data_IF_874374291628
#
_entry.id   IF_874374291628
#
_cell.length_a   1.000
_cell.length_b   1.000
_cell.length_c   1.000
_cell.angle_alpha   90.00
_cell.angle_beta   90.00
_cell.angle_gamma   90.00
#
_symmetry.space_group_name_H-M   'P 1'
#
loop_
_entity.id
_entity.type
_entity.pdbx_description
1 polymer ?
#
# COMPACT_ATOMS: atom_id res chain seq x y z
N UNK A 1 -23.26 3.03 -33.71
CA UNK A 1 -22.13 2.60 -32.89
C UNK A 1 -21.08 3.86 -32.32
N UNK A 2 -21.13 4.63 -31.61
CA UNK A 2 -19.81 3.77 -30.92
C UNK A 2 -20.65 4.90 -29.61
N UNK A 3 -21.04 3.77 -28.44
CA UNK A 3 -21.01 4.26 -27.17
C UNK A 3 -19.58 4.52 -26.25
N UNK A 4 -18.95 6.20 -26.36
CA UNK A 4 -18.09 6.52 -25.63
C UNK A 4 -18.23 6.30 -24.37
N UNK A 5 -18.15 5.22 -23.33
CA UNK A 5 -18.00 5.27 -22.04
C UNK A 5 -16.84 5.98 -21.63
N UNK A 6 -17.02 6.99 -20.84
CA UNK A 6 -15.69 7.72 -19.97
C UNK A 6 -14.71 6.96 -19.67
N UNK A 7 -13.88 6.89 -19.33
CA UNK A 7 -12.89 6.04 -18.82
C UNK A 7 -13.15 5.57 -17.47
N UNK A 8 -13.19 4.31 -17.19
CA UNK A 8 -13.50 4.00 -15.91
C UNK A 8 -12.32 4.36 -14.86
N UNK A 9 -12.49 5.50 -13.82
CA UNK A 9 -11.83 6.21 -13.35
C UNK A 9 -10.61 5.50 -12.52
N UNK A 10 -9.88 5.97 -13.11
CA UNK A 10 -8.31 5.17 -12.60
C UNK A 10 -8.37 5.38 -11.44
N UNK A 11 -8.06 4.75 -10.38
CA UNK A 11 -8.16 4.89 -9.31
C UNK A 11 -6.81 4.00 -8.99
N UNK A 12 -5.76 4.43 -8.80
CA UNK A 12 -4.53 3.90 -8.32
C UNK A 12 -4.06 3.42 -7.30
N UNK A 13 -3.58 2.02 -6.76
CA UNK A 13 -3.69 1.78 -5.38
C UNK A 13 -1.96 1.88 -4.97
N UNK A 14 -1.52 2.53 -4.18
CA UNK A 14 0.34 2.55 -3.73
C UNK A 14 0.29 1.88 -2.12
N UNK A 15 1.16 0.69 -2.57
CA UNK A 15 1.55 -0.12 -1.18
C UNK A 15 2.55 0.22 -0.85
N UNK A 16 3.06 0.49 0.34
CA UNK A 16 4.23 1.43 0.92
C UNK A 16 3.88 0.91 2.31
N UNK A 17 5.19 0.34 3.19
CA UNK A 17 5.29 0.25 4.42
C UNK A 17 6.33 0.46 4.89
N UNK A 18 6.77 0.35 6.25
CA UNK A 18 7.98 0.74 7.07
C UNK A 18 8.10 0.68 8.40
N UNK A 19 8.92 0.67 9.17
CA UNK A 19 8.96 0.63 10.54
C UNK A 19 8.42 2.42 11.41
N UNK A 20 7.41 1.79 11.91
CA UNK A 20 5.91 2.92 12.74
C UNK A 20 7.14 3.83 13.97
N UNK A 21 7.19 4.81 14.60
CA UNK A 21 7.59 5.03 15.77
C UNK A 21 6.95 4.71 16.99
N UNK A 22 5.68 4.02 16.30
CA UNK A 22 4.43 3.92 17.33
C UNK A 22 3.58 2.99 16.97
N UNK A 23 3.47 1.74 17.97
CA UNK A 23 2.22 1.02 17.11
C UNK A 23 0.58 1.51 17.05
N UNK A 24 0.40 2.69 17.97
CA UNK A 24 -0.90 3.58 17.69
C UNK A 24 -0.60 4.58 16.59
N UNK A 25 0.26 4.61 16.13
CA UNK A 25 0.84 6.25 15.25
C UNK A 25 0.76 5.10 13.61
N UNK A 26 0.62 6.58 12.86
CA UNK A 26 1.13 6.13 11.43
C UNK A 26 2.27 7.24 10.89
N UNK A 27 3.02 7.44 12.08
CA UNK A 27 4.23 7.93 11.92
C UNK A 27 4.97 7.06 11.41
N UNK A 28 6.36 6.90 10.28
CA UNK A 28 6.96 6.31 9.83
C UNK A 28 8.60 6.80 10.89
N UNK A 29 9.21 5.96 11.85
CA UNK A 29 10.77 5.70 12.22
C UNK A 29 11.36 6.67 11.47
N UNK A 30 11.41 6.39 10.45
CA UNK A 30 12.85 6.56 9.31
C UNK A 30 11.77 6.71 7.56
N UNK A 31 11.90 7.58 7.26
CA UNK A 31 11.49 7.89 6.02
C UNK A 31 11.90 7.81 4.73
N UNK A 32 13.40 7.13 4.85
CA UNK A 32 14.61 6.93 3.64
C UNK A 32 14.56 5.12 3.88
N UNK A 33 14.46 4.64 4.88
CA UNK A 33 13.82 3.44 4.96
C UNK A 33 12.19 2.95 4.46
N UNK A 34 11.27 3.66 4.09
CA UNK A 34 9.72 3.33 3.72
C UNK A 34 10.29 2.31 2.19
N UNK A 35 9.44 1.42 2.15
CA UNK A 35 10.09 0.52 1.56
C UNK A 35 7.91 0.64 0.63
N UNK A 36 8.63 1.00 -1.01
CA UNK A 36 7.43 0.78 -1.73
C UNK A 36 7.37 -0.42 -2.21
N UNK A 37 6.41 -1.21 -2.07
CA UNK A 37 6.05 -2.48 -2.69
C UNK A 37 5.47 -2.19 -3.97
N UNK A 38 4.79 -1.48 -4.27
CA UNK A 38 4.19 -0.77 -5.93
C UNK A 38 2.99 -0.38 -5.97
N UNK A 39 2.93 -0.19 -7.58
CA UNK A 39 1.62 0.73 -7.81
C UNK A 39 0.66 -0.27 -8.44
N UNK A 40 -0.91 -0.59 -7.80
CA UNK A 40 -1.43 -1.21 -8.63
C UNK A 40 -2.98 -1.40 -9.05
N UNK A 41 -3.24 -1.59 -10.22
CA UNK A 41 -4.44 -0.73 -10.89
C UNK A 41 -6.05 -1.12 -10.32
N UNK A 42 -5.56 -1.81 -9.06
CA UNK A 42 -6.90 -2.34 -8.61
C UNK A 42 -6.93 -2.47 -6.80
N UNK A 43 -7.57 -2.24 -6.49
CA UNK A 43 -7.59 -2.75 -4.96
C UNK A 43 -7.02 -4.44 -4.33
N UNK A 44 -7.77 -5.27 -4.82
CA UNK A 44 -7.23 -6.76 -4.78
C UNK A 44 -5.83 -7.12 -4.90
N UNK A 45 -5.79 -6.38 -6.40
CA UNK A 45 -3.92 -6.65 -6.54
C UNK A 45 -3.20 -5.96 -5.41
N UNK A 46 -3.34 -4.32 -5.31
CA UNK A 46 -2.75 -3.87 -3.57
C UNK A 46 -2.47 -4.86 -2.46
N UNK A 47 -4.22 -5.25 -2.31
CA UNK A 47 -4.31 -6.16 -0.58
C UNK A 47 -3.58 -7.31 -1.04
N UNK A 48 -3.55 -8.54 -2.01
CA UNK A 48 -2.45 -9.49 -2.38
C UNK A 48 -1.26 -9.37 -1.77
N UNK A 49 -0.61 -8.17 -2.34
CA UNK A 49 0.80 -7.58 -2.46
C UNK A 49 1.11 -7.05 -0.52
N UNK A 50 -0.10 -6.53 -0.33
CA UNK A 50 0.34 -5.84 0.87
C UNK A 50 0.27 -6.86 1.63
N UNK A 51 -1.09 -7.92 1.56
CA UNK A 51 -1.09 -9.22 3.12
C UNK A 51 0.10 -10.14 2.79
N UNK A 52 1.05 -10.17 1.87
CA UNK A 52 2.23 -10.83 1.59
C UNK A 52 3.14 -10.15 2.71
N UNK A 53 3.55 -8.99 2.29
CA UNK A 53 4.39 -8.08 3.42
C UNK A 53 3.91 -8.00 4.27
N UNK A 54 2.95 -7.36 4.89
CA UNK A 54 2.32 -7.59 6.16
C UNK A 54 2.86 -8.76 7.00
N UNK A 55 2.55 -10.38 6.11
CA UNK A 55 2.72 -11.76 6.89
C UNK A 55 4.60 -11.82 6.63
N UNK A 56 4.56 -11.19 6.10
CA UNK A 56 6.95 -11.50 6.27
C UNK A 56 7.14 -10.96 7.00
N UNK A 57 6.52 -9.52 7.80
CA UNK A 57 7.38 -9.12 8.86
C UNK A 57 6.68 -9.11 9.94
N UNK A 58 5.78 -10.56 10.36
CA UNK A 58 5.21 -10.64 11.39
C UNK A 58 6.18 -10.27 12.57
N UNK A 59 7.51 -11.11 12.70
CA UNK A 59 8.11 -10.78 13.82
C UNK A 59 8.99 -9.48 14.34
N UNK A 60 8.46 -8.66 13.21
CA UNK A 60 8.61 -6.87 13.68
C UNK A 60 7.35 -6.49 14.22
N UNK A 61 6.94 -6.05 15.10
CA UNK A 61 5.26 -5.40 15.36
C UNK A 61 5.59 -4.21 15.27
N UNK A 62 6.58 -3.40 14.87
CA UNK A 62 6.81 -1.69 13.97
C UNK A 62 6.64 -1.74 12.72
N UNK A 63 6.82 -3.06 12.02
CA UNK A 63 6.73 -2.89 10.73
C UNK A 63 4.87 -2.94 9.99
N UNK A 64 5.00 -1.72 9.37
CA UNK A 64 3.21 -1.74 8.95
C UNK A 64 3.22 -1.75 7.61
N UNK A 65 2.50 -2.19 7.09
CA UNK A 65 2.20 -1.46 5.18
C UNK A 65 0.75 -1.10 5.23
N UNK A 66 0.41 0.06 4.46
CA UNK A 66 -0.64 0.15 4.27
C UNK A 66 -1.04 0.88 2.21
N UNK A 67 -1.95 0.50 2.73
CA UNK A 67 -2.55 0.88 1.14
C UNK A 67 -3.62 2.24 0.66
N UNK A 68 -2.75 3.24 -0.12
CA UNK A 68 -3.10 4.56 -0.27
C UNK A 68 -3.72 4.83 -1.90
N UNK A 69 -4.92 5.05 -2.21
CA UNK A 69 -5.33 5.47 -3.04
C UNK A 69 -5.09 6.94 -3.46
N UNK A 70 -4.79 7.08 -4.91
CA UNK A 70 -4.47 8.35 -5.08
C UNK A 70 -5.86 8.94 -5.63
#
# INVERSE_FOLDING_TARGET
MTSKQPPAKQLPHLVLGGELVSLDGAEFKDLDKVELVGLFPNYASAHAAWKAKAQATVDNAHMRYFIVHL
#
